data_IF_815936289515
#
_entry.id   IF_815936289515
#
_cell.length_a   1.000
_cell.length_b   1.000
_cell.length_c   1.000
_cell.angle_alpha   90.00
_cell.angle_beta   90.00
_cell.angle_gamma   90.00
#
_symmetry.space_group_name_H-M   'P 1'
#
loop_
_entity.id
_entity.type
_entity.pdbx_description
1 polymer ?
#
# COMPACT_ATOMS: atom_id res chain seq x y z
N UNK A 1 -29.03 4.60 13.13
CA UNK A 1 -29.10 2.93 12.80
C UNK A 1 -27.36 3.32 12.44
N UNK A 2 -26.85 2.40 12.87
CA UNK A 2 -25.46 1.83 13.24
C UNK A 2 -24.54 2.65 11.88
N UNK A 3 -23.35 3.77 13.04
CA UNK A 3 -22.46 4.10 12.11
C UNK A 3 -20.72 3.51 12.73
N UNK A 4 -20.70 2.31 10.89
CA UNK A 4 -19.19 2.07 11.01
C UNK A 4 -19.21 2.45 9.36
N UNK A 5 -18.69 3.31 9.01
CA UNK A 5 -18.29 3.63 8.04
C UNK A 5 -17.11 2.65 7.95
N UNK A 6 -16.64 1.75 6.78
CA UNK A 6 -15.34 1.13 7.07
C UNK A 6 -14.20 1.57 6.83
N UNK A 7 -13.04 1.75 7.85
CA UNK A 7 -12.33 2.13 8.23
C UNK A 7 -11.10 2.78 6.39
N UNK A 8 -11.44 2.16 5.73
CA UNK A 8 -10.66 2.17 4.50
C UNK A 8 -11.20 2.28 2.77
N UNK A 9 -12.00 3.29 2.57
CA UNK A 9 -12.11 3.63 1.54
C UNK A 9 -11.08 4.82 0.70
N UNK A 10 -10.73 4.81 0.00
CA UNK A 10 -9.46 5.42 -0.95
C UNK A 10 -10.25 6.12 -1.75
N UNK A 11 -10.46 7.44 -2.12
CA UNK A 11 -11.01 8.31 -2.87
C UNK A 11 -10.17 9.64 -3.40
N UNK A 12 -9.92 8.93 -4.53
CA UNK A 12 -8.88 10.25 -5.41
C UNK A 12 -9.46 11.77 -5.44
N UNK A 13 -10.69 11.85 -4.89
CA UNK A 13 -11.14 13.50 -4.96
C UNK A 13 -10.78 13.96 -3.28
N UNK A 14 -9.76 13.63 -2.78
CA UNK A 14 -9.12 13.48 -1.48
C UNK A 14 -7.83 14.06 -1.40
N UNK A 15 -6.85 14.00 -2.55
CA UNK A 15 -5.49 14.33 -2.99
C UNK A 15 -5.48 15.58 -3.62
N UNK A 16 -4.34 16.04 -3.05
CA UNK A 16 -3.94 17.59 -3.57
C UNK A 16 -3.98 17.20 -5.38
N UNK A 17 -4.77 18.17 -6.27
CA UNK A 17 -3.74 18.60 -7.45
C UNK A 17 -2.76 18.09 -7.91
N UNK A 18 -2.51 17.02 -8.15
CA UNK A 18 -0.99 16.26 -8.26
C UNK A 18 -1.02 15.91 -9.72
N UNK A 19 -0.15 15.93 -10.53
CA UNK A 19 0.24 15.26 -11.64
C UNK A 19 0.81 14.20 -11.63
N UNK A 20 -0.15 13.49 -12.24
CA UNK A 20 0.38 11.79 -11.62
C UNK A 20 0.12 10.84 -13.09
N UNK A 21 0.98 9.68 -13.27
CA UNK A 21 0.93 9.08 -14.77
C UNK A 21 0.14 8.07 -14.97
N UNK A 22 -1.12 7.81 -15.25
CA UNK A 22 -2.04 6.18 -15.28
C UNK A 22 -0.87 4.95 -16.23
N UNK A 23 -0.54 3.99 -15.97
CA UNK A 23 -0.21 2.86 -16.32
C UNK A 23 -0.99 1.73 -16.23
N UNK A 24 -1.21 1.58 -17.65
CA UNK A 24 -2.34 -0.04 -17.95
C UNK A 24 -1.33 -1.02 -18.23
N UNK A 25 -1.76 -1.95 -17.48
CA UNK A 25 -0.76 -3.37 -17.84
C UNK A 25 -1.63 -4.76 -17.79
N UNK A 26 -1.41 -5.61 -18.88
CA UNK A 26 -1.48 -6.83 -18.98
C UNK A 26 -0.94 -8.02 -18.28
N UNK A 27 -1.35 -8.53 -17.22
CA UNK A 27 -0.54 -9.97 -16.63
C UNK A 27 -0.91 -10.98 -16.81
N UNK A 28 -0.43 -12.37 -16.88
CA UNK A 28 -0.36 -13.50 -16.41
C UNK A 28 -0.40 -14.06 -15.85
N UNK A 29 -1.62 -14.89 -15.34
CA UNK A 29 -1.19 -15.20 -13.60
C UNK A 29 -0.47 -16.28 -13.45
N UNK A 30 0.63 -16.53 -12.59
CA UNK A 30 1.64 -17.30 -12.46
C UNK A 30 1.16 -18.20 -11.52
N UNK A 31 0.98 -19.46 -11.55
CA UNK A 31 0.15 -20.81 -11.03
C UNK A 31 0.97 -20.70 -9.61
N UNK A 32 2.39 -20.37 -9.63
CA UNK A 32 3.09 -20.34 -8.07
C UNK A 32 3.18 -19.00 -7.70
N UNK A 33 3.55 -17.85 -8.18
CA UNK A 33 3.77 -16.36 -8.14
C UNK A 33 2.86 -15.43 -8.56
N UNK A 34 1.51 -16.12 -8.58
CA UNK A 34 0.72 -15.29 -9.22
C UNK A 34 1.01 -14.06 -9.74
N UNK A 35 0.31 -13.02 -9.76
CA UNK A 35 0.92 -11.30 -10.44
C UNK A 35 1.88 -11.52 -10.31
N UNK A 36 2.56 -11.68 -8.62
CA UNK A 36 4.04 -11.78 -8.47
C UNK A 36 4.39 -9.88 -7.80
N UNK A 37 3.09 -9.36 -7.14
CA UNK A 37 3.04 -8.42 -6.15
C UNK A 37 2.59 -8.49 -4.88
N UNK A 38 3.05 -8.56 -3.88
CA UNK A 38 2.94 -7.67 -2.73
C UNK A 38 1.88 -6.35 -2.36
N UNK A 39 1.11 -6.33 -1.78
CA UNK A 39 0.64 -5.06 -1.72
C UNK A 39 0.58 -4.83 -0.30
N UNK A 40 -0.03 -3.64 -0.01
CA UNK A 40 -0.04 -2.71 1.27
C UNK A 40 -1.19 -1.67 1.36
N UNK A 41 -2.15 -1.64 2.58
CA UNK A 41 -2.93 -0.95 2.63
C UNK A 41 -2.44 0.34 3.22
N UNK A 42 -2.71 1.35 3.39
CA UNK A 42 -2.62 2.63 4.12
C UNK A 42 -3.46 3.06 3.81
N UNK A 43 -3.63 3.53 5.14
CA UNK A 43 -4.52 4.50 6.18
C UNK A 43 -3.73 5.56 6.64
N UNK A 44 -4.10 6.96 6.55
CA UNK A 44 -3.24 8.19 7.19
C UNK A 44 -4.30 8.86 7.89
N UNK A 45 -4.90 9.28 8.86
CA UNK A 45 -5.63 9.91 9.59
C UNK A 45 -6.02 11.34 9.57
N UNK A 46 -4.46 12.06 8.63
CA UNK A 46 -4.76 13.48 8.22
C UNK A 46 -4.84 13.60 6.78
N UNK A 47 -5.32 12.48 6.40
CA UNK A 47 -5.88 13.29 4.55
C UNK A 47 -5.38 12.35 3.41
N UNK A 48 -4.21 12.32 3.32
CA UNK A 48 -3.40 12.32 1.74
C UNK A 48 -3.15 11.03 1.32
N UNK A 49 -3.18 9.98 1.95
CA UNK A 49 -3.51 8.24 1.53
C UNK A 49 -3.91 7.14 1.75
N UNK A 50 -4.82 6.89 0.86
CA UNK A 50 -5.68 5.67 1.35
C UNK A 50 -5.42 5.02 -0.20
N UNK A 51 -5.57 3.36 0.09
CA UNK A 51 -5.59 2.52 -1.12
C UNK A 51 -4.56 1.69 -1.03
N UNK A 52 -5.16 0.54 -2.01
CA UNK A 52 -3.68 -0.34 -2.47
C UNK A 52 -3.00 -0.30 -3.22
N UNK A 53 -1.31 -0.49 -2.71
CA UNK A 53 -0.06 -0.34 -3.03
C UNK A 53 0.66 -0.79 -3.30
N UNK A 54 1.47 -1.33 -4.75
CA UNK A 54 2.74 -2.12 -4.62
C UNK A 54 3.74 -1.92 -3.32
N UNK A 55 3.94 -3.14 -2.94
CA UNK A 55 4.81 -3.20 -1.78
C UNK A 55 5.92 -3.68 -2.04
N UNK A 56 5.87 -4.80 -2.61
CA UNK A 56 7.12 -5.19 -3.20
C UNK A 56 6.77 -6.01 -4.90
N UNK A 57 7.68 -6.54 -5.38
CA UNK A 57 7.50 -7.23 -6.89
C UNK A 57 8.47 -8.85 -6.19
N UNK A 58 7.95 -9.34 -6.52
CA UNK A 58 8.79 -11.08 -6.63
C UNK A 58 9.47 -11.33 -7.56
N UNK A 59 10.61 -11.69 -7.73
CA UNK A 59 11.57 -11.67 -8.73
C UNK A 59 10.95 -12.71 -9.24
N UNK A 60 11.41 -12.48 -10.84
CA UNK A 60 11.27 -13.68 -12.08
C UNK A 60 9.53 -14.00 -12.43
N UNK A 61 9.04 -13.02 -11.27
CA UNK A 61 7.24 -13.18 -11.74
C UNK A 61 6.67 -12.52 -13.06
N UNK A 62 5.80 -11.81 -13.48
CA UNK A 62 5.32 -11.42 -14.05
C UNK A 62 5.39 -10.01 -14.42
N UNK A 63 5.01 -9.20 -13.12
CA UNK A 63 5.14 -8.05 -12.76
C UNK A 63 6.47 -7.45 -12.91
N UNK A 64 7.33 -7.75 -12.54
CA UNK A 64 8.66 -7.89 -12.98
C UNK A 64 9.22 -7.73 -14.36
N UNK A 65 9.01 -8.82 -14.78
CA UNK A 65 9.19 -8.79 -16.43
C UNK A 65 8.44 -8.21 -17.36
N UNK A 66 7.18 -8.03 -16.63
CA UNK A 66 6.41 -6.55 -17.53
C UNK A 66 7.44 -5.25 -17.76
N UNK A 67 8.25 -5.22 -16.98
CA UNK A 67 8.66 -3.82 -16.66
C UNK A 67 8.47 -2.33 -16.42
N UNK A 68 6.85 -2.43 -16.06
CA UNK A 68 6.09 -1.29 -16.14
C UNK A 68 5.30 -0.85 -14.55
N UNK A 69 5.16 -2.40 -14.30
CA UNK A 69 5.05 -2.33 -12.80
C UNK A 69 6.49 -1.46 -11.53
N UNK A 70 6.02 -0.69 -10.83
CA UNK A 70 7.22 -0.02 -9.86
C UNK A 70 6.36 -0.37 -8.56
N UNK A 71 7.72 -0.36 -7.21
CA UNK A 71 7.19 -0.25 -5.97
C UNK A 71 6.72 1.16 -5.81
N UNK A 72 5.21 1.18 -4.80
CA UNK A 72 4.97 2.37 -4.68
C UNK A 72 3.52 2.97 -5.95
N UNK A 73 3.35 2.05 -6.94
CA UNK A 73 2.10 2.20 -7.72
C UNK A 73 0.83 1.78 -6.92
N UNK A 74 0.08 2.63 -7.08
CA UNK A 74 -1.29 2.74 -6.18
C UNK A 74 -2.28 1.54 -7.92
N UNK A 75 -2.74 0.58 -6.83
CA UNK A 75 -3.77 -0.15 -8.10
C UNK A 75 -5.08 0.24 -8.14
N UNK A 76 -5.21 1.26 -9.13
CA UNK A 76 -6.88 1.95 -9.15
C UNK A 76 -7.54 1.18 -9.65
N UNK A 77 -7.53 0.11 -10.48
CA UNK A 77 -8.76 -0.52 -11.33
C UNK A 77 -7.88 -2.07 -11.61
N UNK A 78 -9.26 -3.13 -11.62
CA UNK A 78 -8.77 -4.86 -11.51
C UNK A 78 -10.05 -4.98 -12.52
N UNK A 79 -9.91 -5.32 -13.86
CA UNK A 79 -9.94 -6.08 -15.23
C UNK A 79 -11.73 -4.73 -15.45
N UNK A 80 -11.69 -3.47 -15.51
CA UNK A 80 -12.53 -2.52 -15.57
C UNK A 80 -13.10 -2.47 -13.99
N UNK A 81 -12.56 -2.82 -13.08
CA UNK A 81 -13.54 -2.98 -11.79
C UNK A 81 -12.26 -1.60 -10.47
N UNK A 82 -12.91 -0.37 -10.91
CA UNK A 82 -12.72 0.58 -9.56
C UNK A 82 -12.25 0.02 -8.49
N UNK A 83 -11.01 -0.03 -7.50
CA UNK A 83 -10.74 -0.16 -6.46
C UNK A 83 -11.01 0.70 -5.05
N UNK A 84 -11.39 2.22 -5.89
CA UNK A 84 -11.75 3.50 -5.09
C UNK A 84 -13.45 2.98 -4.63
N UNK A 85 -13.34 3.47 -3.50
CA UNK A 85 -14.72 2.75 -2.46
C UNK A 85 -14.74 1.79 -1.97
N UNK A 86 -13.97 0.38 -2.12
CA UNK A 86 -13.84 -0.63 -1.35
C UNK A 86 -13.11 -0.18 -0.48
N UNK A 87 -13.23 -1.57 0.42
CA UNK A 87 -12.54 -1.80 1.35
C UNK A 87 -10.83 -2.42 1.00
N UNK A 88 -10.53 -2.24 1.97
CA UNK A 88 -9.06 -2.90 1.99
C UNK A 88 -9.17 -4.69 2.01
N UNK A 89 -9.89 -4.91 2.35
CA UNK A 89 -10.74 -6.04 2.10
C UNK A 89 -11.43 -6.66 0.69
N UNK A 90 -11.77 -5.92 0.70
CA UNK A 90 -12.91 -6.43 -0.90
C UNK A 90 -11.57 -6.12 -1.87
N UNK A 91 -10.86 -5.00 -1.83
CA UNK A 91 -9.90 -4.70 -3.02
C UNK A 91 -8.49 -5.80 -3.36
N UNK A 92 -8.42 -6.19 -2.06
CA UNK A 92 -7.67 -7.52 -2.45
C UNK A 92 -8.14 -8.95 -2.64
N UNK A 93 -9.58 -9.00 -2.30
CA UNK A 93 -10.72 -9.74 -2.89
C UNK A 93 -10.66 -9.75 -4.66
N UNK A 94 -10.98 -8.69 -5.23
CA UNK A 94 -11.02 -8.37 -6.13
C UNK A 94 -9.73 -8.59 -7.31
N UNK A 95 -8.08 -8.32 -6.38
CA UNK A 95 -7.37 -8.69 -6.94
C UNK A 95 -7.05 -10.36 -7.02
N UNK A 96 -7.48 -11.52 -6.00
CA UNK A 96 -7.29 -12.50 -5.94
C UNK A 96 -8.38 -13.46 -7.13
N UNK A 97 -9.65 -12.50 -7.22
CA UNK A 97 -10.28 -13.18 -8.10
C UNK A 97 -10.45 -12.84 -9.22
N UNK A 98 -9.15 -11.76 -9.66
CA UNK A 98 -9.40 -11.91 -10.86
C UNK A 98 -8.87 -12.23 -12.30
N UNK A 99 -8.84 -13.57 -11.68
CA UNK A 99 -8.98 -14.61 -12.92
C UNK A 99 -7.44 -14.70 -13.60
N UNK A 100 -7.42 -15.70 -14.37
CA UNK A 100 -5.92 -16.28 -15.11
C UNK A 100 -5.45 -15.33 -16.02
N UNK A 101 -5.90 -14.09 -16.99
CA UNK A 101 -5.47 -12.82 -17.46
C UNK A 101 -5.96 -11.64 -16.75
N UNK A 102 -5.13 -10.98 -16.26
CA UNK A 102 -5.54 -9.68 -15.57
C UNK A 102 -4.89 -8.69 -15.60
N UNK A 103 -6.07 -7.24 -15.97
CA UNK A 103 -5.81 -5.87 -16.70
C UNK A 103 -5.53 -5.12 -15.19
N UNK A 104 -4.19 -4.50 -14.96
CA UNK A 104 -4.24 -3.46 -14.12
C UNK A 104 -4.26 -1.81 -14.62
N UNK A 105 -4.92 -1.35 -13.96
CA UNK A 105 -4.96 0.46 -14.11
C UNK A 105 -3.97 1.04 -12.93
N UNK A 106 -3.25 1.20 -12.93
CA UNK A 106 -1.88 1.99 -11.92
C UNK A 106 -2.29 3.53 -12.10
N UNK A 107 -1.76 4.06 -10.50
CA UNK A 107 -1.53 5.30 -10.57
C UNK A 107 0.18 5.53 -10.12
N UNK A 108 1.00 6.38 -11.39
CA UNK A 108 2.75 6.19 -10.26
C UNK A 108 2.43 8.31 -10.07
N UNK A 109 2.84 8.59 -8.58
CA UNK A 109 3.15 9.17 -8.47
C UNK A 109 4.44 10.08 -8.57
N UNK A 110 4.99 11.53 -8.92
CA UNK A 110 6.43 11.96 -9.64
C UNK A 110 7.16 11.06 -7.86
N UNK A 111 8.46 11.54 -8.58
CA UNK A 111 9.29 11.08 -7.37
C UNK A 111 9.31 11.53 -6.05
N UNK A 112 9.07 12.87 -6.56
CA UNK A 112 8.68 14.41 -5.57
C UNK A 112 7.74 14.80 -4.87
N UNK A 113 6.90 14.12 -4.78
CA UNK A 113 5.43 14.05 -4.46
C UNK A 113 4.99 14.18 -2.92
N UNK A 114 4.47 14.41 -2.37
CA UNK A 114 4.16 14.43 -0.94
C UNK A 114 3.47 13.13 -0.82
N UNK A 115 2.96 12.42 -1.83
CA UNK A 115 2.69 11.02 -1.76
C UNK A 115 3.55 9.91 -1.60
N UNK A 116 4.24 10.03 -2.26
CA UNK A 116 6.16 9.29 -3.11
C UNK A 116 6.90 9.49 -1.25
N UNK A 117 7.32 10.68 -0.81
CA UNK A 117 7.70 10.70 0.24
C UNK A 117 7.15 10.12 1.08
N UNK A 118 5.63 10.31 1.46
CA UNK A 118 5.34 9.45 2.64
C UNK A 118 5.06 8.15 2.54
N UNK A 119 4.91 7.83 0.99
CA UNK A 119 4.95 5.65 0.70
C UNK A 119 6.40 5.10 1.41
N UNK A 120 7.63 6.21 1.04
CA UNK A 120 8.91 5.71 1.19
C UNK A 120 8.98 5.67 2.78
N UNK A 121 8.93 6.92 3.55
CA UNK A 121 8.60 6.69 5.21
C UNK A 121 7.82 5.57 5.77
N UNK A 122 6.79 5.48 5.32
CA UNK A 122 5.67 4.08 5.57
C UNK A 122 6.78 2.91 5.18
N UNK A 123 7.46 2.82 4.47
CA UNK A 123 8.01 1.30 3.80
C UNK A 123 9.30 1.19 4.70
N UNK A 124 10.07 2.54 5.44
CA UNK A 124 11.28 2.52 6.19
C UNK A 124 10.75 1.64 7.47
N UNK A 125 9.67 2.89 8.55
CA UNK A 125 9.86 2.35 9.42
C UNK A 125 8.97 0.80 9.87
N UNK A 126 8.58 -0.11 8.64
CA UNK A 126 8.22 -1.55 8.48
C UNK A 126 9.66 -2.23 8.86
N UNK A 127 10.77 -1.89 7.99
CA UNK A 127 12.19 -2.25 7.46
C UNK A 127 12.89 -2.18 9.27
N UNK A 128 12.79 -1.23 10.48
CA UNK A 128 13.24 -0.99 11.00
C UNK A 128 12.96 -1.89 12.41
N UNK A 129 11.20 -2.23 12.09
CA UNK A 129 10.49 -2.60 13.43
C UNK A 129 10.87 -4.49 13.02
N UNK A 130 11.40 -4.91 12.16
CA UNK A 130 11.46 -6.31 11.60
C UNK A 130 13.26 -6.59 12.77
N UNK A 131 14.20 -5.42 13.04
CA UNK A 131 15.21 -5.67 13.73
C UNK A 131 15.10 -5.19 15.15
N UNK A 132 14.06 -4.40 15.13
CA UNK A 132 13.73 -3.78 16.47
C UNK A 132 12.86 -4.81 17.14
N UNK A 133 12.41 -6.15 17.27
CA UNK A 133 11.70 -6.35 18.33
C UNK A 133 12.38 -7.15 19.81
N UNK A 134 13.87 -6.95 19.33
CA UNK A 134 14.58 -7.03 20.34
C UNK A 134 15.13 -5.55 21.06
N UNK A 135 14.68 -4.57 20.20
CA UNK A 135 14.98 -2.75 20.24
C UNK A 135 13.87 -2.39 21.21
N UNK A 136 12.87 -2.54 20.49
CA UNK A 136 11.75 -2.38 21.28
C UNK A 136 10.99 -2.26 22.52
N UNK A 137 11.28 -3.59 23.28
CA UNK A 137 11.44 -3.98 24.51
C UNK A 137 12.49 -2.58 25.18
N UNK A 138 13.22 -2.65 24.74
CA UNK A 138 14.21 -1.91 25.75
C UNK A 138 14.23 -0.27 25.64
N UNK A 139 13.43 0.22 24.33
CA UNK A 139 13.25 1.45 24.29
C UNK A 139 12.37 2.12 25.18
N UNK A 140 11.14 0.98 25.50
CA UNK A 140 9.14 1.43 25.95
C UNK A 140 10.20 0.97 27.62
N UNK A 141 10.93 0.01 27.86
CA UNK A 141 11.69 -0.12 28.95
C UNK A 141 12.25 1.34 30.00
N UNK A 142 13.28 1.86 28.67
CA UNK A 142 13.93 3.60 29.13
C UNK A 142 12.73 4.51 29.21
N UNK A 143 12.07 4.56 28.10
CA UNK A 143 10.51 5.55 28.36
C UNK A 143 9.97 5.10 29.60
N UNK A 144 9.40 4.15 30.14
CA UNK A 144 8.89 3.73 30.96
C UNK A 144 9.80 3.71 32.44
N UNK A 145 11.05 3.36 32.36
CA UNK A 145 11.88 3.96 33.71
C UNK A 145 12.33 5.77 33.38
N UNK A 146 11.89 6.92 32.49
CA UNK A 146 12.22 7.55 32.55
C UNK A 146 10.72 8.47 32.83
N UNK A 147 9.82 8.18 32.42
CA UNK A 147 8.84 8.12 33.00
C UNK A 147 8.46 8.12 34.28
N UNK A 148 8.73 7.10 35.27
CA UNK A 148 8.87 6.24 36.27
C UNK A 148 9.43 7.30 37.23
N UNK A 149 10.91 7.91 37.21
CA UNK A 149 11.01 8.42 37.83
C UNK A 149 11.00 10.23 37.78
N UNK A 150 10.19 10.60 36.82
CA UNK A 150 9.24 12.18 36.94
C UNK A 150 7.65 11.97 37.58
N UNK A 151 7.70 11.29 38.26
CA UNK A 151 6.42 11.49 39.26
C UNK A 151 5.18 11.85 38.52
N UNK A 152 4.41 10.62 39.04
CA UNK A 152 2.82 10.88 39.09
C UNK A 152 2.73 9.16 39.90
#
# INVERSE_FOLDING_TARGET
MSRRKALTVFLRENWENTDYQTIDVKLLRDPALGLGITVAGYVHRKEEIGGIFVKSLVPRSAAVLSGLIRVHDLILEVNGVSLEHLSHADSVRTLVSSGKQVELRLIRFPPDSVQTQCLKMLQEQVAHISVSRVHFCFFLLLFLSLLYKEGW
#
